data_IF_006748055414
#
_entry.id   IF_006748055414
#
_cell.length_a   1.000
_cell.length_b   1.000
_cell.length_c   1.000
_cell.angle_alpha   90.00
_cell.angle_beta   90.00
_cell.angle_gamma   90.00
#
_symmetry.space_group_name_H-M   'P 1'
#
loop_
_entity.id
_entity.type
_entity.pdbx_description
1 polymer ?
#
# COMPACT_ATOMS: atom_id res chain seq x y z
N UNK A 1 9.03 2.33 3.73
CA UNK A 1 8.14 1.53 3.92
C UNK A 1 7.60 0.15 3.10
N UNK A 2 7.58 -0.91 4.05
CA UNK A 2 7.26 -2.33 3.08
C UNK A 2 5.54 -3.09 4.08
N UNK A 3 4.82 -3.56 3.42
CA UNK A 3 3.85 -4.09 3.87
C UNK A 3 4.00 -5.64 3.19
N UNK A 4 4.26 -6.56 4.01
CA UNK A 4 4.62 -8.05 3.28
C UNK A 4 3.63 -8.89 4.58
N UNK A 5 3.10 -9.95 3.90
CA UNK A 5 2.91 -11.09 4.00
C UNK A 5 3.31 -11.89 5.01
N UNK A 6 3.38 -12.81 6.24
CA UNK A 6 3.70 -13.78 7.17
C UNK A 6 2.69 -14.66 7.38
N UNK A 7 2.87 -16.13 6.40
CA UNK A 7 2.35 -16.99 6.44
C UNK A 7 1.61 -17.49 8.01
N UNK A 8 0.61 -18.18 7.73
CA UNK A 8 0.48 -19.22 9.29
C UNK A 8 0.14 -17.88 10.74
N UNK A 9 0.10 -16.64 10.28
CA UNK A 9 -0.22 -16.00 11.65
C UNK A 9 -1.65 -15.28 11.55
N UNK A 10 -2.25 -15.00 12.82
CA UNK A 10 -3.44 -14.53 12.84
C UNK A 10 -3.39 -13.01 12.55
N UNK A 11 -2.36 -12.38 12.24
CA UNK A 11 -2.05 -10.93 11.77
C UNK A 11 -0.90 -11.22 10.58
N UNK A 12 -0.93 -11.63 9.46
CA UNK A 12 -0.26 -11.91 8.38
C UNK A 12 0.64 -11.05 7.96
N UNK A 13 -0.02 -9.56 7.82
CA UNK A 13 0.20 -8.65 7.58
C UNK A 13 1.22 -7.99 7.95
N UNK A 14 2.81 -7.89 7.75
CA UNK A 14 3.68 -7.01 8.79
C UNK A 14 4.30 -5.94 8.24
N UNK A 15 4.12 -4.81 8.99
CA UNK A 15 4.67 -3.05 8.52
C UNK A 15 6.17 -2.93 9.12
N UNK A 16 7.20 -3.28 8.00
CA UNK A 16 8.20 -2.92 8.52
C UNK A 16 8.93 -2.15 7.58
N UNK A 17 10.37 -1.31 8.14
CA UNK A 17 11.22 -1.15 7.11
C UNK A 17 11.67 -1.90 6.06
N UNK A 18 12.27 -2.30 4.57
CA UNK A 18 12.47 -3.31 4.01
C UNK A 18 14.11 -3.38 4.52
N UNK A 19 14.88 -2.74 4.93
CA UNK A 19 16.86 -2.92 5.16
C UNK A 19 16.39 -2.93 7.07
N UNK A 20 15.27 -3.07 7.62
CA UNK A 20 15.48 -3.42 8.94
C UNK A 20 14.37 -4.56 9.13
N UNK A 21 15.38 -5.38 10.41
CA UNK A 21 14.41 -6.29 11.14
C UNK A 21 13.54 -6.62 11.73
N UNK A 22 13.30 -5.13 12.74
CA UNK A 22 12.53 -4.64 13.69
C UNK A 22 11.13 -4.74 12.79
N UNK A 23 10.08 -5.38 13.57
CA UNK A 23 8.54 -4.96 12.30
C UNK A 23 8.43 -3.48 13.80
N UNK A 24 7.44 -2.56 13.06
CA UNK A 24 6.09 -1.72 13.41
C UNK A 24 4.97 -1.84 14.08
N UNK A 25 3.90 -3.31 13.50
CA UNK A 25 3.15 -3.75 13.51
C UNK A 25 2.72 -4.66 12.94
N UNK A 26 1.69 -5.55 12.90
CA UNK A 26 1.09 -6.56 12.48
C UNK A 26 -0.36 -6.36 12.19
N UNK A 27 -0.81 -6.77 11.30
CA UNK A 27 -2.65 -6.47 10.97
C UNK A 27 -2.92 -7.42 10.21
N UNK A 28 -4.46 -7.31 10.56
CA UNK A 28 -5.39 -8.78 9.88
C UNK A 28 -5.04 -8.27 7.71
N UNK A 29 -4.98 -7.56 7.59
CA UNK A 29 -5.25 -7.16 6.39
C UNK A 29 -4.16 -5.94 5.78
N UNK A 30 -4.09 -6.10 4.39
CA UNK A 30 -2.83 -5.51 4.06
C UNK A 30 -3.56 -3.72 3.69
N UNK A 31 -4.48 -3.83 3.96
CA UNK A 31 -5.32 -2.41 3.64
C UNK A 31 -5.57 -1.54 4.94
N UNK A 32 -5.38 -2.47 5.93
CA UNK A 32 -5.12 -2.20 7.28
C UNK A 32 -3.99 -1.76 7.89
N UNK A 33 -3.09 -2.46 7.60
CA UNK A 33 -1.80 -1.83 7.17
C UNK A 33 -1.45 -0.35 6.95
N UNK A 34 -1.87 -0.42 5.40
CA UNK A 34 -1.98 0.91 4.85
C UNK A 34 -2.50 2.27 5.75
N UNK A 35 -3.85 2.02 5.93
CA UNK A 35 -4.65 3.22 6.59
C UNK A 35 -4.06 3.30 7.90
N UNK A 36 -3.83 2.74 8.54
CA UNK A 36 -3.06 2.35 9.72
C UNK A 36 -2.08 3.48 9.37
N UNK A 37 -1.11 2.98 8.72
CA UNK A 37 0.46 4.09 8.34
C UNK A 37 0.29 5.33 8.13
N UNK A 38 -0.81 5.29 7.02
CA UNK A 38 -0.51 6.69 6.38
C UNK A 38 -1.72 7.58 7.12
N UNK A 39 -2.24 7.00 8.83
CA UNK A 39 -2.14 7.89 9.45
C UNK A 39 -1.54 8.97 10.26
N UNK A 40 -0.59 8.44 10.06
CA UNK A 40 0.39 9.30 10.94
C UNK A 40 1.36 10.39 9.71
N UNK A 41 0.57 10.33 8.76
CA UNK A 41 1.28 11.80 7.93
C UNK A 41 2.62 11.84 7.77
N UNK A 42 2.85 10.48 7.84
CA UNK A 42 4.58 10.47 7.28
C UNK A 42 4.90 10.51 5.98
N UNK A 43 5.47 11.18 5.09
CA UNK A 43 6.14 11.58 4.16
C UNK A 43 7.01 9.81 3.86
N UNK A 44 6.77 9.00 2.65
CA UNK A 44 7.15 7.81 2.58
C UNK A 44 7.02 6.91 1.07
N UNK A 45 7.60 6.04 1.06
CA UNK A 45 7.45 5.26 -0.33
C UNK A 45 6.77 4.01 0.28
N UNK A 46 5.80 3.38 0.57
CA UNK A 46 5.56 1.96 0.67
C UNK A 46 5.17 1.18 -0.38
N UNK A 47 5.83 0.11 -0.36
CA UNK A 47 6.61 -1.12 -0.55
C UNK A 47 5.16 -2.41 -0.82
N UNK A 48 4.42 -2.87 -1.23
CA UNK A 48 3.28 -4.22 -1.22
C UNK A 48 4.10 -5.05 -1.66
N UNK A 49 3.48 -6.39 -1.30
CA UNK A 49 4.46 -7.54 -1.76
C UNK A 49 2.92 -8.44 -1.89
N UNK A 50 2.78 -9.01 -2.93
CA UNK A 50 1.71 -10.49 -2.78
C UNK A 50 1.57 -11.70 -1.46
N UNK A 51 1.35 -12.59 -1.58
CA UNK A 51 1.37 -13.62 -0.57
C UNK A 51 2.17 -14.51 -0.84
N UNK A 52 3.22 -14.33 -2.05
CA UNK A 52 3.92 -15.54 -2.14
C UNK A 52 5.49 -14.07 -1.84
N UNK A 53 5.35 -13.21 -1.33
CA UNK A 53 6.15 -11.73 -0.96
C UNK A 53 6.93 -11.36 -1.79
N UNK A 54 6.46 -11.89 -3.19
CA UNK A 54 6.89 -10.47 -4.06
C UNK A 54 6.62 -9.05 -4.51
N UNK A 55 7.20 -8.86 -4.57
CA UNK A 55 6.66 -7.16 -4.83
C UNK A 55 6.05 -6.93 -6.18
N UNK A 56 4.49 -6.41 -5.86
CA UNK A 56 3.79 -6.01 -6.53
C UNK A 56 3.48 -4.46 -6.78
N UNK A 57 4.07 -3.52 -6.06
CA UNK A 57 4.11 -2.34 -6.36
C UNK A 57 4.02 -1.56 -5.28
N UNK A 58 4.06 -0.03 -5.56
CA UNK A 58 4.52 0.74 -4.78
C UNK A 58 3.50 2.44 -4.49
N UNK A 59 3.59 2.47 -3.47
CA UNK A 59 2.80 3.73 -3.51
C UNK A 59 3.44 4.85 -2.84
N UNK A 60 3.98 6.02 -3.50
CA UNK A 60 4.40 7.21 -3.05
C UNK A 60 4.07 8.73 -2.56
N UNK A 61 3.89 8.74 -1.01
CA UNK A 61 2.96 9.15 0.06
C UNK A 61 3.52 10.37 0.20
N UNK A 62 3.52 11.17 -0.26
CA UNK A 62 3.77 12.85 0.37
C UNK A 62 3.03 14.14 -0.05
N UNK A 63 3.62 15.20 0.58
CA UNK A 63 3.27 16.88 0.07
C UNK A 63 3.59 17.14 -0.72
N UNK A 64 1.97 17.62 -1.88
CA UNK A 64 2.22 18.35 -3.06
C UNK A 64 2.14 19.65 -3.10
N UNK A 65 3.26 20.08 -3.12
CA UNK A 65 2.85 21.75 -3.22
C UNK A 65 1.77 22.38 -4.02
N UNK A 66 1.87 21.57 -5.48
CA UNK A 66 0.89 22.10 -7.05
C UNK A 66 -0.75 22.01 -5.69
N UNK A 67 -0.87 21.46 -5.00
CA UNK A 67 -2.15 21.63 -4.27
C UNK A 67 -2.16 21.49 -2.88
N UNK A 68 -1.80 22.55 -2.59
CA UNK A 68 -1.82 23.42 -1.38
C UNK A 68 -1.20 22.15 -0.15
N UNK A 69 -0.19 21.63 -0.62
CA UNK A 69 0.69 20.65 0.44
C UNK A 69 -0.65 19.78 1.12
N UNK A 70 -1.73 19.48 0.19
CA UNK A 70 -2.12 18.36 1.13
C UNK A 70 -1.05 16.77 0.46
N UNK A 71 -1.36 15.85 1.18
CA UNK A 71 -0.72 14.66 0.76
C UNK A 71 -1.52 13.82 -0.38
N UNK A 72 -0.63 13.61 -1.08
CA UNK A 72 -0.92 12.42 -2.55
C UNK A 72 -0.81 11.04 -2.14
N UNK A 73 -1.38 10.42 -3.39
CA UNK A 73 -0.80 8.73 -3.54
C UNK A 73 -0.51 8.92 -4.33
N UNK A 74 0.84 8.23 -5.38
CA UNK A 74 0.68 7.65 -6.78
C UNK A 74 1.34 6.49 -6.36
N UNK A 75 0.31 5.66 -7.34
CA UNK A 75 0.58 4.12 -7.36
C UNK A 75 1.53 3.60 -8.41
N UNK A 76 2.17 2.82 -8.13
CA UNK A 76 3.17 2.19 -9.43
C UNK A 76 3.09 0.71 -9.28
N UNK A 77 2.82 -0.06 -10.14
CA UNK A 77 2.85 -1.60 -10.68
C UNK A 77 4.32 -2.14 -10.43
N UNK A 78 4.64 -2.89 -10.41
CA UNK A 78 6.04 -3.72 -10.42
C UNK A 78 6.04 -4.11 -12.08
N UNK A 79 4.86 -4.34 -12.67
CA UNK A 79 4.78 -5.23 -13.68
C UNK A 79 3.19 -6.27 -14.14
N UNK A 80 2.78 -6.49 -14.91
CA UNK A 80 1.82 -7.47 -15.28
C UNK A 80 1.87 -8.24 -14.96
N UNK A 81 3.01 -9.41 -14.90
CA UNK A 81 3.54 -10.59 -14.68
C UNK A 81 2.84 -11.12 -13.44
N UNK A 82 3.03 -10.00 -12.37
CA UNK A 82 2.37 -9.90 -11.01
C UNK A 82 0.48 -10.05 -11.25
N UNK A 83 0.29 -9.88 -12.19
CA UNK A 83 -1.77 -9.44 -12.26
C UNK A 83 -1.82 -8.56 -11.77
N UNK A 84 -0.96 -7.50 -11.23
CA UNK A 84 -1.60 -6.20 -10.40
C UNK A 84 -1.04 -5.23 -11.48
N UNK A 85 -1.74 -4.54 -11.84
CA UNK A 85 -1.66 -3.22 -12.88
C UNK A 85 -2.08 -2.11 -11.74
N UNK A 86 -1.43 -1.07 -11.91
CA UNK A 86 -2.26 0.62 -11.69
C UNK A 86 -3.30 1.08 -11.33
N UNK A 87 -4.08 0.29 -11.81
CA UNK A 87 -5.97 0.71 -11.34
C UNK A 87 -6.34 -0.22 -10.38
N UNK A 88 -5.96 -1.68 -10.31
CA UNK A 88 -6.25 -2.68 -8.94
C UNK A 88 -5.38 -1.71 -8.12
N UNK A 89 -3.97 -1.69 -7.87
CA UNK A 89 -3.20 -1.00 -6.80
C UNK A 89 -4.53 0.79 -6.38
N UNK A 90 -5.01 0.99 -7.23
CA UNK A 90 -5.68 2.22 -7.00
C UNK A 90 -6.97 2.01 -6.09
N UNK A 91 -7.64 1.08 -6.78
CA UNK A 91 -8.82 0.53 -6.15
C UNK A 91 -8.53 0.15 -4.80
N UNK A 92 -8.12 -0.96 -4.60
CA UNK A 92 -7.60 -1.51 -3.67
C UNK A 92 -7.11 -0.50 -2.12
N UNK A 93 -6.38 0.15 -3.11
CA UNK A 93 -6.05 1.08 -1.59
C UNK A 93 -7.02 2.92 -1.48
N UNK A 94 -8.03 2.33 -2.79
CA UNK A 94 -9.16 3.57 -2.44
C UNK A 94 -8.56 4.71 -2.87
N UNK A 95 -7.52 4.57 -3.77
CA UNK A 95 -6.86 6.41 -4.73
C UNK A 95 -7.49 6.42 -5.91
N UNK A 96 -8.04 7.89 -5.63
CA UNK A 96 -8.52 8.43 -6.74
C UNK A 96 -7.21 8.09 -8.01
N UNK A 97 -7.51 7.64 -9.53
CA UNK A 97 -6.49 7.06 -10.14
C UNK A 97 -5.94 8.44 -10.96
N UNK A 98 -6.54 9.60 -10.63
CA UNK A 98 -6.18 10.68 -11.94
C UNK A 98 -6.06 12.36 -10.67
N UNK A 99 -6.61 11.97 -9.30
CA UNK A 99 -6.19 13.30 -8.46
C UNK A 99 -5.34 12.66 -7.73
N UNK A 100 -4.99 11.32 -7.58
CA UNK A 100 -4.02 11.04 -6.54
C UNK A 100 -4.45 11.54 -5.24
N UNK A 101 -5.59 11.38 -4.54
CA UNK A 101 -6.03 11.40 -3.24
C UNK A 101 -7.01 9.95 -2.72
N UNK A 102 -7.04 10.13 -1.79
CA UNK A 102 -7.93 8.99 -1.32
C UNK A 102 -9.25 9.53 -1.08
N UNK A 103 -10.22 8.05 -1.17
CA UNK A 103 -11.30 8.07 -1.32
C UNK A 103 -11.87 8.55 -0.03
N UNK A 104 -11.31 7.74 1.24
CA UNK A 104 -11.60 7.91 2.48
C UNK A 104 -11.10 9.14 2.90
N UNK A 105 -11.76 10.35 3.45
CA UNK A 105 -11.14 11.38 4.72
C UNK A 105 -10.36 10.76 5.47
N UNK A 106 -9.77 11.74 6.29
CA UNK A 106 -8.85 11.69 7.18
C UNK A 106 -9.65 11.08 8.10
N UNK A 107 -10.72 11.60 9.00
CA UNK A 107 -11.64 11.61 9.69
C UNK A 107 -12.55 9.89 9.67
N UNK A 108 -12.61 9.30 8.49
CA UNK A 108 -13.03 8.32 8.09
C UNK A 108 -11.90 7.32 8.58
N UNK A 109 -10.79 7.62 7.58
CA UNK A 109 -9.22 6.19 8.70
C UNK A 109 -9.54 6.65 9.97
N UNK A 110 -9.52 7.87 11.06
CA UNK A 110 -9.28 7.81 12.22
C UNK A 110 -10.38 7.04 12.76
N UNK A 111 -11.78 6.92 12.37
CA UNK A 111 -12.38 6.21 13.25
C UNK A 111 -12.51 4.63 12.54
N UNK A 112 -12.37 4.21 11.45
CA UNK A 112 -11.69 2.81 11.32
C UNK A 112 -10.42 2.21 11.88
N UNK A 113 -9.29 3.34 12.42
CA UNK A 113 -8.57 2.94 13.08
C UNK A 113 -8.49 2.59 14.25
N UNK A 114 -9.60 3.43 15.01
CA UNK A 114 -10.39 3.70 16.66
C UNK A 114 -10.71 1.75 17.19
N UNK A 115 -11.33 1.02 15.71
CA UNK A 115 -11.96 -0.57 16.07
C UNK A 115 -10.75 -1.02 15.66
N UNK A 116 -9.35 -0.93 15.23
CA UNK A 116 -8.28 -2.03 14.60
C UNK A 116 -8.33 -2.59 15.65
N UNK A 117 -7.91 -4.22 15.18
CA UNK A 117 -7.46 -4.78 15.91
C UNK A 117 -6.02 -5.45 15.38
N UNK A 118 -4.71 -5.07 16.20
CA UNK A 118 -3.53 -5.33 15.16
C UNK A 118 -2.54 -5.50 16.58
N UNK A 119 -1.32 -5.98 16.78
CA UNK A 119 -0.34 -6.71 17.09
C UNK A 119 0.73 -4.83 16.78
N UNK A 120 1.06 -4.27 17.97
CA UNK A 120 1.72 -2.77 17.75
C UNK A 120 3.15 -3.09 18.93
N UNK A 121 4.30 -2.78 18.05
CA UNK A 121 5.90 -3.19 18.09
C UNK A 121 6.43 -2.34 17.76
N UNK A 122 6.71 -1.25 17.47
CA UNK A 122 7.18 0.40 17.63
C UNK A 122 6.53 1.42 17.07
N UNK A 123 6.94 2.25 17.25
CA UNK A 123 5.96 3.59 17.13
C UNK A 123 7.04 4.05 15.53
N UNK A 124 5.78 4.56 15.09
CA UNK A 124 6.49 5.00 13.20
C UNK A 124 6.82 5.56 13.21
N UNK A 125 6.70 7.03 14.25
CA UNK A 125 7.82 8.36 14.28
C UNK A 125 9.12 8.48 14.42
N UNK A 126 9.43 7.27 15.59
CA UNK A 126 10.58 7.45 16.01
C UNK A 126 11.33 6.00 15.19
N UNK A 127 10.59 5.34 14.54
CA UNK A 127 11.13 3.80 13.86
C UNK A 127 12.04 4.36 12.46
N UNK A 128 11.78 5.49 11.88
CA UNK A 128 12.48 6.05 10.66
C UNK A 128 13.82 6.69 11.37
N UNK A 129 15.16 6.45 11.02
CA UNK A 129 16.17 7.19 10.83
C UNK A 129 16.30 8.40 9.23
N UNK A 130 16.71 9.41 9.66
CA UNK A 130 16.76 10.30 8.42
C UNK A 130 17.44 9.80 7.32
N UNK A 131 18.19 8.75 7.39
CA UNK A 131 19.20 7.92 6.24
C UNK A 131 18.10 7.05 5.42
N UNK A 132 17.02 6.98 5.86
CA UNK A 132 15.29 6.27 5.40
C UNK A 132 14.69 6.87 4.83
N UNK A 133 14.93 8.76 5.03
CA UNK A 133 13.61 9.90 4.56
C UNK A 133 13.64 9.26 2.71
N UNK A 134 12.78 9.58 2.04
CA UNK A 134 12.63 9.38 0.77
C UNK A 134 12.74 10.56 0.38
N UNK A 135 13.93 10.18 -1.19
CA UNK A 135 14.02 11.43 -1.93
C UNK A 135 13.12 11.81 -2.58
N UNK A 136 12.26 13.05 -2.57
CA UNK A 136 10.89 13.80 -2.68
C UNK A 136 12.21 13.83 -4.52
N UNK A 137 10.45 13.09 -5.26
CA UNK A 137 10.92 13.55 -7.04
C UNK A 137 9.56 14.16 -7.12
N UNK A 138 9.68 14.57 -8.94
CA UNK A 138 8.41 15.22 -9.14
C UNK A 138 7.39 14.02 -9.41
N UNK A 139 5.89 14.31 -9.80
CA UNK A 139 4.75 13.45 -9.92
C UNK A 139 5.01 12.29 -11.15
N UNK A 140 5.66 13.17 -12.16
CA UNK A 140 5.67 12.07 -13.72
C UNK A 140 7.13 11.40 -13.35
N UNK A 141 8.22 11.65 -12.23
CA UNK A 141 9.26 10.61 -12.06
C UNK A 141 8.33 9.64 -11.12
N UNK A 142 7.52 9.42 -10.67
CA UNK A 142 6.82 8.35 -9.99
C UNK A 142 6.12 7.66 -10.73
N UNK A 143 5.42 7.63 -11.75
CA UNK A 143 4.97 7.34 -12.93
C UNK A 143 5.69 6.39 -14.00
N UNK A 144 4.92 4.99 -13.30
CA UNK A 144 5.87 4.64 -14.87
C UNK A 144 5.05 4.46 -16.01
N UNK A 145 5.59 3.97 -17.30
CA UNK A 145 4.64 4.11 -18.60
C UNK A 145 3.71 3.20 -18.55
N UNK A 146 2.89 1.96 -17.64
CA UNK A 146 1.71 1.69 -17.64
C UNK A 146 0.85 2.43 -17.11
N UNK A 147 1.37 3.09 -15.84
CA UNK A 147 0.36 3.97 -15.18
C UNK A 147 -0.04 4.91 -15.64
N UNK A 148 0.82 5.93 -16.47
CA UNK A 148 1.00 7.27 -17.32
C UNK A 148 -0.27 6.60 -18.61
N UNK A 149 -0.09 5.30 -19.18
CA UNK A 149 -1.00 5.12 -20.19
C UNK A 149 -2.76 4.73 -19.76
N UNK A 150 -2.57 4.28 -18.33
CA UNK A 150 -3.72 3.98 -17.94
C UNK A 150 -4.45 5.46 -17.57
N UNK A 151 -3.64 6.44 -16.80
CA UNK A 151 -4.39 7.49 -16.55
C UNK A 151 -5.08 8.36 -17.67
N UNK A 152 -3.79 8.28 -19.06
CA UNK A 152 -4.29 8.47 -20.73
C UNK A 152 -5.83 8.03 -20.66
N UNK A 153 -6.12 6.70 -20.48
CA UNK A 153 -6.81 5.82 -21.53
C UNK A 153 -8.22 6.62 -20.10
N UNK A 154 -8.52 6.65 -18.79
CA UNK A 154 -9.32 7.20 -17.53
C UNK A 154 -9.34 8.63 -18.71
N UNK A 155 -8.58 9.30 -18.72
CA UNK A 155 -8.44 11.19 -18.83
C UNK A 155 -9.80 10.62 -20.74
N UNK A 156 -9.33 10.21 -21.40
CA UNK A 156 -9.90 10.20 -22.60
C UNK A 156 -11.27 9.39 -22.46
N UNK A 157 -11.30 8.75 -21.47
CA UNK A 157 -13.15 8.27 -21.75
C UNK A 157 -13.78 8.95 -20.95
N UNK A 158 -13.55 9.97 -20.58
CA UNK A 158 -14.62 10.93 -20.21
C UNK A 158 -14.89 11.81 -18.81
N UNK A 159 -13.96 10.32 -18.24
CA UNK A 159 -14.46 10.50 -16.73
C UNK A 159 -13.39 11.33 -15.71
N UNK A 160 -12.77 12.27 -16.19
CA UNK A 160 -11.60 13.11 -16.09
C UNK A 160 -12.89 14.73 -14.67
N UNK A 161 -14.14 14.56 -15.60
CA UNK A 161 -14.99 15.40 -14.62
C UNK A 161 -16.12 14.40 -13.53
N UNK A 162 -15.90 13.27 -13.50
CA UNK A 162 -16.45 12.74 -12.83
C UNK A 162 -16.61 12.33 -11.53
N UNK A 163 -17.02 12.22 -10.21
CA UNK A 163 -16.76 11.99 -9.00
C UNK A 163 -15.81 11.04 -8.71
N UNK A 164 -15.06 10.77 -7.62
CA UNK A 164 -13.55 9.71 -7.29
C UNK A 164 -13.84 8.70 -7.51
N UNK A 165 -15.30 8.41 -6.80
CA UNK A 165 -15.94 6.90 -6.43
C UNK A 165 -15.70 6.19 -7.82
N UNK A 166 -16.37 6.83 -8.56
CA UNK A 166 -16.84 6.50 -9.92
C UNK A 166 -15.72 6.30 -10.68
N UNK A 167 -14.86 7.12 -10.66
CA UNK A 167 -13.12 7.06 -11.22
C UNK A 167 -13.02 5.89 -11.14
N UNK A 168 -12.52 5.44 -9.58
CA UNK A 168 -12.11 4.23 -9.09
C UNK A 168 -12.55 2.95 -9.46
N UNK A 169 -14.14 2.90 -9.80
CA UNK A 169 -15.11 1.85 -9.96
C UNK A 169 -14.95 1.88 -11.14
N UNK A 170 -15.03 2.72 -12.32
CA UNK A 170 -14.70 2.42 -13.58
C UNK A 170 -13.60 2.24 -14.02
N UNK A 171 -12.65 2.65 -13.68
CA UNK A 171 -10.89 2.13 -13.38
C UNK A 171 -10.84 0.90 -13.36
N UNK A 172 -11.47 0.24 -12.48
CA UNK A 172 -11.44 -1.35 -12.08
C UNK A 172 -12.48 -2.14 -13.12
N UNK A 173 -13.10 -1.85 -13.54
CA UNK A 173 -13.82 -2.38 -14.63
C UNK A 173 -13.10 -2.59 -16.40
N UNK A 174 -12.35 -1.31 -16.28
CA UNK A 174 -11.60 -1.24 -17.33
C UNK A 174 -10.49 -2.23 -17.48
N UNK A 175 -9.99 -2.42 -16.91
CA UNK A 175 -8.91 -3.35 -16.53
C UNK A 175 -9.60 -5.10 -16.74
N UNK A 176 -10.72 -5.54 -16.14
CA UNK A 176 -11.23 -6.83 -16.28
C UNK A 176 -11.71 -7.10 -17.40
N UNK A 177 -11.78 -5.89 -18.33
CA UNK A 177 -12.18 -6.08 -19.75
C UNK A 177 -11.32 -6.35 -21.06
N UNK A 178 -10.03 -5.22 -20.85
CA UNK A 178 -8.76 -5.19 -21.26
C UNK A 178 -7.97 -7.19 -22.20
N UNK A 179 -7.82 -7.48 -20.84
CA UNK A 179 -7.63 -9.35 -20.83
C UNK A 179 -8.76 -9.99 -21.39
N UNK A 180 -10.37 -9.42 -21.97
CA UNK A 180 -10.78 -10.29 -22.59
C UNK A 180 -10.74 -9.75 -24.55
N UNK A 181 -10.12 -9.16 -24.59
CA UNK A 181 -9.48 -8.44 -26.24
C UNK A 181 -10.56 -8.05 -26.97
N UNK A 182 -11.83 -7.54 -26.57
CA UNK A 182 -12.81 -6.54 -27.34
C UNK A 182 -12.43 -5.14 -26.76
N UNK A 183 -12.04 -4.28 -27.57
CA UNK A 183 -12.13 -3.23 -27.22
C UNK A 183 -13.69 -2.42 -27.71
N UNK A 184 -14.48 -2.74 -27.19
CA UNK A 184 -15.46 -1.72 -27.31
C UNK A 184 -15.17 -0.50 -26.37
N UNK A 185 -15.63 0.78 -27.10
CA UNK A 185 -15.68 1.89 -26.48
C UNK A 185 -16.71 1.95 -25.27
N UNK A 186 -16.46 1.61 -24.11
CA UNK A 186 -17.45 1.96 -23.35
C UNK A 186 -18.09 2.95 -23.53
N UNK A 187 -19.62 3.13 -23.66
CA UNK A 187 -20.73 3.84 -23.18
C UNK A 187 -20.40 4.38 -22.06
N UNK A 188 -19.97 5.43 -21.06
CA UNK A 188 -20.09 5.39 -20.02
C UNK A 188 -21.18 5.75 -19.33
N UNK A 189 -22.36 6.40 -20.37
CA UNK A 189 -23.57 6.70 -19.73
C UNK A 189 -24.20 5.26 -19.66
N UNK A 190 -23.83 3.95 -19.87
CA UNK A 190 -24.61 2.87 -19.40
C UNK A 190 -24.25 2.14 -18.25
N UNK A 191 -22.56 2.86 -17.62
CA UNK A 191 -22.41 2.41 -16.48
C UNK A 191 -23.02 3.53 -15.03
N UNK A 192 -22.93 4.83 -15.72
CA UNK A 192 -23.40 5.90 -14.83
C UNK A 192 -25.26 5.57 -14.22
N UNK A 193 -26.09 5.33 -15.46
CA UNK A 193 -27.08 4.78 -15.24
C UNK A 193 -27.59 4.14 -14.46
N UNK A 194 -26.80 3.20 -13.71
CA UNK A 194 -27.04 2.24 -12.98
C UNK A 194 -27.09 2.45 -11.18
N UNK A 195 -26.23 3.42 -11.02
CA UNK A 195 -25.94 4.10 -9.96
C UNK A 195 -26.84 4.85 -9.16
N UNK A 196 -28.03 5.11 -9.41
CA UNK A 196 -29.52 5.80 -8.43
C UNK A 196 -29.87 4.37 -7.53
N UNK A 197 -29.64 3.43 -7.61
CA UNK A 197 -29.59 2.68 -6.74
C UNK A 197 -28.80 1.86 -5.97
N UNK A 198 -27.69 2.66 -5.87
CA UNK A 198 -26.11 2.26 -5.20
C UNK A 198 -26.11 3.02 -3.50
N UNK A 199 -26.85 4.15 -3.43
CA UNK A 199 -26.90 5.05 -2.51
C UNK A 199 -27.17 4.02 -0.95
N UNK A 200 -27.04 2.82 -1.13
CA UNK A 200 -27.94 2.16 0.07
C UNK A 200 -27.21 1.13 0.44
N UNK A 201 -25.74 0.73 -0.16
CA UNK A 201 -24.89 -0.13 0.10
C UNK A 201 -23.71 0.40 1.17
N UNK A 202 -23.83 1.12 2.09
CA UNK A 202 -22.64 1.56 3.01
C UNK A 202 -22.71 0.58 4.18
N UNK A 203 -23.20 -0.51 4.11
CA UNK A 203 -22.58 -1.74 5.39
C UNK A 203 -21.27 -2.42 5.05
N UNK A 204 -20.16 -2.09 6.36
CA UNK A 204 -18.43 -2.66 6.08
C UNK A 204 -18.98 -3.89 5.52
N UNK A 205 -19.96 -4.91 5.97
CA UNK A 205 -19.50 -6.64 6.43
C UNK A 205 -19.38 -6.98 4.58
N UNK A 206 -19.38 -6.46 3.58
CA UNK A 206 -19.17 -7.39 2.39
C UNK A 206 -18.39 -7.42 1.43
N UNK A 207 -17.09 -6.34 1.94
CA UNK A 207 -15.50 -6.17 1.37
C UNK A 207 -14.83 -7.47 1.49
N UNK A 208 -14.87 -7.91 2.69
CA UNK A 208 -13.55 -9.12 2.39
C UNK A 208 -14.26 -10.68 1.95
N UNK A 209 -15.78 -10.57 0.93
CA UNK A 209 -15.81 -11.97 0.86
C UNK A 209 -15.46 -11.74 -1.05
N UNK A 210 -15.33 -10.73 -1.41
CA UNK A 210 -14.55 -10.37 -2.64
C UNK A 210 -12.82 -10.69 -3.05
N UNK A 211 -12.36 -11.12 -1.87
CA UNK A 211 -10.82 -11.57 -1.88
C UNK A 211 -10.75 -13.38 -1.66
N UNK A 212 -11.59 -13.68 -1.19
CA UNK A 212 -11.67 -15.44 -1.12
C UNK A 212 -12.29 -16.45 -2.90
N UNK A 213 -13.59 -15.24 -3.40
CA UNK A 213 -14.16 -15.74 -4.64
C UNK A 213 -12.95 -15.72 -5.47
N UNK A 214 -11.96 -15.01 -6.01
CA UNK A 214 -11.49 -14.65 -6.96
C UNK A 214 -10.36 -16.18 -7.68
N UNK A 215 -9.71 -16.27 -6.56
CA UNK A 215 -9.15 -18.06 -6.80
C UNK A 215 -10.07 -19.25 -7.45
N UNK A 216 -11.19 -19.17 -7.15
CA UNK A 216 -12.27 -20.63 -7.26
C UNK A 216 -12.54 -20.83 -8.90
N UNK A 217 -12.79 -19.42 -9.70
CA UNK A 217 -13.30 -19.55 -10.89
C UNK A 217 -11.91 -19.54 -11.73
N UNK A 218 -10.80 -19.46 -11.76
CA UNK A 218 -9.58 -19.47 -12.53
C UNK A 218 -9.12 -20.70 -12.46
N UNK A 219 -9.48 -22.06 -11.83
CA UNK A 219 -9.25 -23.10 -11.92
C UNK A 219 -10.15 -24.18 -12.47
N UNK A 220 -11.45 -23.63 -12.79
CA UNK A 220 -12.21 -24.47 -13.15
C UNK A 220 -12.35 -24.40 -14.68
N UNK A 221 -11.84 -23.37 -15.67
CA UNK A 221 -11.77 -22.95 -16.76
C UNK A 221 -10.63 -23.96 -17.25
N UNK A 222 -9.61 -24.27 -16.87
CA UNK A 222 -8.18 -24.68 -17.35
C UNK A 222 -8.34 -26.21 -17.18
N UNK A 223 -8.99 -27.21 -16.62
CA UNK A 223 -9.46 -28.61 -17.05
C UNK A 223 -10.21 -29.10 -17.61
N UNK A 224 -11.64 -27.95 -18.76
CA UNK A 224 -12.44 -28.59 -19.64
C UNK A 224 -11.95 -28.17 -21.09
N UNK A 225 -10.06 -27.93 -21.68
CA UNK A 225 -9.79 -27.69 -22.50
C UNK A 225 -8.62 -29.03 -22.84
N UNK A 226 -8.50 -30.02 -22.28
CA UNK A 226 -7.89 -31.29 -22.21
C UNK A 226 -8.51 -32.68 -23.29
N UNK A 227 -9.74 -32.36 -23.10
CA UNK A 227 -10.60 -33.57 -23.20
C UNK A 227 -11.24 -33.49 -25.12
N UNK A 228 -10.27 -33.49 -25.87
CA UNK A 228 -10.70 -33.51 -27.19
C UNK A 228 -9.45 -33.66 -28.70
N UNK A 229 -8.67 -34.60 -28.36
CA UNK A 229 -8.24 -34.98 -29.68
C UNK A 229 -7.84 -35.94 -29.16
N UNK A 230 -8.08 -37.15 -29.44
CA UNK A 230 -8.37 -38.67 -29.76
C UNK A 230 -9.06 -39.12 -31.20
N UNK A 231 -8.69 -38.90 -32.33
CA UNK A 231 -8.91 -39.60 -34.17
C UNK A 231 -7.68 -39.84 -34.53
N UNK A 232 -6.59 -40.98 -34.84
CA UNK A 232 -6.80 -41.70 -35.58
C UNK A 232 -6.43 -41.58 -36.74
N UNK A 233 -5.01 -42.34 -37.11
CA UNK A 233 -4.59 -42.91 -38.22
C UNK A 233 -3.30 -44.42 -38.00
N UNK A 234 -3.51 -44.98 -39.08
CA UNK A 234 -3.16 -46.42 -38.86
C UNK A 234 -1.94 -46.38 -39.45
N UNK A 235 -1.10 -47.45 -39.38
CA UNK A 235 -0.25 -48.49 -40.41
C UNK A 235 0.93 -47.93 -41.12
N UNK A 236 2.21 -48.42 -41.61
CA UNK A 236 2.77 -49.60 -41.01
C UNK A 236 4.29 -49.15 -41.33
N UNK A 237 5.39 -49.94 -40.80
CA UNK A 237 6.01 -51.15 -41.65
C UNK A 237 7.53 -51.25 -40.69
N UNK A 238 7.58 -52.53 -39.70
CA UNK A 238 9.05 -53.49 -40.08
C UNK A 238 10.48 -52.72 -39.53
N UNK A 239 10.93 -53.08 -38.46
CA UNK A 239 11.73 -54.33 -38.46
C UNK A 239 13.62 -53.96 -38.10
N UNK A 240 14.16 -53.48 -37.15
CA UNK A 240 15.33 -54.27 -37.12
C UNK A 240 16.27 -54.54 -36.03
N UNK A 241 16.28 -55.21 -34.96
CA UNK A 241 17.55 -56.02 -34.20
C UNK A 241 18.25 -55.08 -32.80
N UNK A 242 18.18 -54.92 -31.77
CA UNK A 242 18.79 -55.73 -30.57
C UNK A 242 20.77 -55.26 -30.80
N UNK A 243 21.43 -55.94 -29.73
CA UNK A 243 21.34 -55.19 -28.19
C UNK A 243 22.77 -55.12 -27.85
N UNK A 244 23.02 -54.90 -26.77
CA UNK A 244 24.72 -54.97 -26.01
C UNK A 244 24.32 -54.11 -24.58
N UNK A 245 24.38 -54.51 -23.54
CA UNK A 245 25.12 -55.27 -22.31
C UNK A 245 26.54 -54.47 -21.74
N UNK A 246 26.59 -55.01 -20.63
CA UNK A 246 27.46 -54.84 -19.80
C UNK A 246 28.35 -53.61 -19.10
N UNK A 247 28.35 -53.62 -18.02
CA UNK A 247 28.41 -54.66 -16.81
C UNK A 247 29.53 -53.77 -15.79
N UNK A 248 29.19 -54.42 -14.26
CA UNK A 248 30.14 -54.02 -13.26
C UNK A 248 30.49 -52.82 -12.68
N UNK A 249 31.25 -52.85 -11.79
CA UNK A 249 31.67 -53.42 -10.34
C UNK A 249 31.11 -52.65 -8.96
N UNK A 250 30.52 -53.17 -8.05
CA UNK A 250 31.18 -54.02 -7.15
C UNK A 250 32.38 -52.69 -5.89
N UNK A 251 31.55 -52.83 -4.68
CA UNK A 251 31.95 -53.66 -3.37
C UNK A 251 32.84 -52.76 -2.30
N UNK A 252 32.19 -52.20 -1.00
CA UNK A 252 32.10 -53.00 0.19
C UNK A 252 32.29 -52.14 0.95
N UNK A 253 31.73 -51.58 2.26
CA UNK A 253 31.67 -53.11 3.38
C UNK A 253 30.78 -52.25 4.15
N UNK A 254 29.67 -53.04 4.91
CA UNK A 254 29.34 -53.14 6.16
C UNK A 254 30.37 -52.92 7.27
N UNK A 255 29.45 -52.63 8.07
CA UNK A 255 29.68 -52.75 9.63
C UNK A 255 28.00 -52.77 10.19
N UNK A 256 27.87 -53.57 11.40
CA UNK A 256 27.09 -54.15 11.46
C UNK A 256 26.61 -54.06 13.09
N UNK A 257 25.48 -53.89 13.90
CA UNK A 257 25.27 -54.83 15.06
C UNK A 257 24.47 -53.70 16.10
N UNK A 258 23.30 -54.23 16.79
CA UNK A 258 22.40 -55.01 17.19
C UNK A 258 22.53 -53.70 18.47
N UNK A 259 21.34 -54.14 19.26
CA UNK A 259 20.05 -55.04 19.46
C UNK A 259 19.12 -54.27 19.71
N UNK A 260 17.95 -55.74 19.76
CA UNK A 260 16.70 -55.28 20.16
C UNK A 260 15.99 -55.81 21.69
N UNK A 261 15.54 -55.36 22.38
CA UNK A 261 14.14 -56.14 22.94
C UNK A 261 13.24 -55.37 24.01
N UNK A 262 12.23 -56.30 23.77
CA UNK A 262 10.71 -55.91 24.17
C UNK A 262 10.49 -55.23 25.98
N UNK A 263 9.53 -54.98 26.21
CA UNK A 263 8.61 -55.20 26.91
C UNK A 263 7.39 -54.65 27.55
N UNK A 264 6.00 -54.65 27.43
CA UNK A 264 4.83 -54.54 27.69
C UNK A 264 4.94 -54.36 29.55
N UNK A 265 4.44 -53.71 30.04
CA UNK A 265 3.53 -53.64 31.40
C UNK A 265 2.34 -52.36 31.80
N UNK A 266 1.76 -52.62 31.76
CA UNK A 266 0.47 -52.04 32.20
C UNK A 266 0.38 -52.15 33.54
N UNK A 267 0.39 -51.36 34.69
CA UNK A 267 -0.45 -51.20 36.40
C UNK A 267 -0.84 -49.57 36.44
N UNK A 268 -2.31 -49.56 37.03
CA UNK A 268 -2.72 -48.56 37.55
C UNK A 268 -2.22 -47.99 38.57
N UNK A 269 -1.95 -47.03 38.81
CA UNK A 269 -2.54 -46.68 40.20
C UNK A 269 -3.05 -45.25 40.48
N UNK A 270 -3.54 -44.92 41.89
CA UNK A 270 -4.18 -43.60 41.80
C UNK A 270 -3.75 -42.84 42.76
N UNK A 271 -4.02 -41.25 42.73
CA UNK A 271 -3.98 -40.31 43.54
C UNK A 271 -3.15 -39.97 44.49
N UNK A 272 -2.52 -38.45 44.46
CA UNK A 272 -2.11 -38.17 45.60
C UNK A 272 -2.40 -36.07 44.98
N UNK A 273 -3.20 -35.45 45.53
CA UNK A 273 -2.98 -34.06 45.94
C UNK A 273 -1.76 -33.40 46.18
N UNK A 274 -0.73 -32.60 45.83
CA UNK A 274 -0.25 -31.53 46.13
C UNK A 274 0.29 -30.49 45.86
N UNK A 275 -0.15 -29.19 46.56
CA UNK A 275 -0.15 -27.58 46.47
C UNK A 275 1.57 -27.18 45.45
N UNK A 276 1.81 -25.64 44.98
CA UNK A 276 3.20 -25.06 44.99
C UNK A 276 4.05 -25.70 43.88
N UNK A 277 4.30 -24.16 43.15
CA UNK A 277 4.46 -22.86 43.16
C UNK A 277 4.73 -22.25 41.30
N UNK A 278 4.59 -21.16 41.50
CA UNK A 278 4.87 -20.00 40.17
C UNK A 278 5.79 -20.64 39.63
N UNK A 279 6.20 -20.43 37.88
CA UNK A 279 6.62 -18.74 37.20
C UNK A 279 6.26 -19.08 35.97
N UNK A 280 5.97 -17.94 35.30
CA UNK A 280 6.35 -17.35 34.25
C UNK A 280 5.49 -16.89 33.39
N UNK A 281 5.06 -15.24 33.90
CA UNK A 281 3.93 -14.83 33.46
C UNK A 281 4.25 -13.95 32.38
N UNK A 282 4.74 -14.12 31.19
CA UNK A 282 4.97 -12.69 30.34
C UNK A 282 3.22 -11.81 29.92
N UNK A 283 3.28 -10.73 30.35
CA UNK A 283 2.31 -10.03 30.85
C UNK A 283 2.23 -9.28 29.34
N UNK A 284 0.82 -9.65 28.13
CA UNK A 284 0.36 -8.81 26.92
C UNK A 284 -0.17 -7.45 27.88
N UNK A 285 0.48 -6.51 27.80
CA UNK A 285 0.18 -5.20 27.86
C UNK A 285 -1.11 -4.63 27.01
N UNK A 286 -2.38 -4.66 27.29
CA UNK A 286 -3.40 -4.17 26.76
C UNK A 286 -3.38 -2.60 27.30
N UNK A 287 -2.97 -1.48 26.33
CA UNK A 287 -3.21 -0.24 26.65
C UNK A 287 -4.48 0.19 26.51
N UNK A 288 -5.22 0.88 27.77
CA UNK A 288 -6.08 1.82 27.00
C UNK A 288 -5.28 2.66 27.56
N UNK A 289 -5.64 3.85 26.65
CA UNK A 289 -4.95 5.26 26.56
C UNK A 289 -5.47 5.96 27.50
N UNK A 290 -5.39 6.43 28.61
CA UNK A 290 -6.17 8.12 29.40
C UNK A 290 -5.07 9.10 28.86
N UNK A 291 -6.33 9.86 28.57
CA UNK A 291 -5.92 11.31 28.28
C UNK A 291 -5.28 12.10 29.15
N UNK A 292 -3.86 12.67 28.82
CA UNK A 292 -2.78 13.00 29.15
C UNK A 292 -2.90 14.64 28.57
N UNK A 293 -3.38 15.85 29.65
CA UNK A 293 -3.34 16.98 29.09
C UNK A 293 -2.18 17.37 28.74
N UNK A 294 -2.03 17.82 27.34
CA UNK A 294 -0.23 18.56 27.19
C UNK A 294 -0.53 20.13 27.11
N UNK A 295 0.21 20.56 28.11
CA UNK A 295 0.43 22.60 27.88
C UNK A 295 1.48 22.62 26.43
N UNK A 296 -0.24 23.44 25.66
CA UNK A 296 0.93 24.10 24.31
C UNK A 296 1.99 24.77 24.54
N UNK A 297 3.39 24.05 24.27
CA UNK A 297 4.15 24.86 23.56
C UNK A 297 3.96 25.83 22.36
N UNK A 298 3.42 27.28 22.20
CA UNK A 298 3.70 27.91 21.12
C UNK A 298 5.22 28.06 20.18
N UNK A 299 4.72 27.60 18.86
CA UNK A 299 6.04 27.23 18.50
C UNK A 299 7.15 28.54 17.66
N UNK A 300 7.99 28.98 18.26
CA UNK A 300 9.26 30.17 17.78
C UNK A 300 8.86 30.55 16.44
N UNK A 301 8.58 29.36 15.39
CA UNK A 301 8.61 29.67 13.90
C UNK A 301 7.09 30.60 13.56
N UNK A 302 6.02 30.70 14.00
CA UNK A 302 5.11 31.35 13.73
C UNK A 302 5.91 33.08 14.15
N UNK A 303 6.65 33.29 14.89
CA UNK A 303 7.48 34.65 15.20
C UNK A 303 7.94 34.82 14.14
N UNK A 304 8.64 34.26 13.68
CA UNK A 304 10.27 34.29 12.58
C UNK A 304 9.10 34.76 11.43
N UNK A 305 8.46 34.42 10.91
CA UNK A 305 7.52 33.82 9.73
C UNK A 305 6.92 35.33 9.33
N UNK A 306 6.68 36.31 10.47
CA UNK A 306 5.41 37.41 10.83
C UNK A 306 6.61 38.51 10.95
N UNK A 307 7.57 38.34 11.08
CA UNK A 307 9.02 39.57 10.99
C UNK A 307 8.78 39.58 10.00
N UNK A 308 9.65 38.44 8.75
CA UNK A 308 10.02 38.20 7.63
C UNK A 308 9.02 38.70 6.77
N UNK A 309 7.55 39.12 6.94
CA UNK A 309 6.36 39.38 5.91
C UNK A 309 6.27 40.83 6.11
N UNK A 310 6.79 41.28 7.87
CA UNK A 310 6.64 42.71 7.89
C UNK A 310 7.98 43.25 7.15
N UNK A 311 8.87 42.89 7.32
CA UNK A 311 10.02 43.29 6.45
C UNK A 311 9.85 43.36 4.91
N UNK A 312 9.01 42.33 3.83
CA UNK A 312 9.33 42.59 2.56
C UNK A 312 8.07 43.66 2.39
N UNK A 313 7.22 43.92 3.28
CA UNK A 313 5.80 44.60 2.71
C UNK A 313 7.05 46.41 3.11
N UNK A 314 7.52 46.28 4.30
CA UNK A 314 8.33 47.66 4.41
C UNK A 314 9.31 48.09 3.09
N UNK A 315 9.75 46.85 2.53
CA UNK A 315 10.68 47.34 1.31
C UNK A 315 10.05 47.18 0.39
N UNK A 316 8.37 46.90 0.04
CA UNK A 316 7.83 47.17 -1.45
C UNK A 316 7.46 48.43 -1.15
N UNK A 317 6.93 49.29 0.07
CA UNK A 317 6.44 50.69 0.24
C UNK A 317 7.92 51.55 0.23
N UNK A 318 8.56 51.16 0.44
CA UNK A 318 10.22 51.71 0.33
C UNK A 318 10.12 51.96 -1.28
N UNK A 319 10.32 50.71 -2.09
CA UNK A 319 10.30 51.31 -3.58
C UNK A 319 9.35 51.64 -4.26
N UNK A 320 7.98 51.46 -3.84
CA UNK A 320 6.83 52.44 -3.90
C UNK A 320 6.80 53.90 -4.06
N UNK A 321 7.46 54.04 -2.88
CA UNK A 321 8.12 55.89 -2.63
C UNK A 321 9.40 56.25 -3.47
N UNK A 322 10.33 55.37 -3.76
CA UNK A 322 11.30 55.54 -4.73
C UNK A 322 10.69 55.61 -6.38
N UNK A 323 10.12 54.83 -6.45
CA UNK A 323 9.60 54.75 -8.31
C UNK A 323 8.62 56.38 -7.97
N UNK A 324 7.85 56.30 -7.43
CA UNK A 324 6.75 58.05 -7.31
C UNK A 324 7.79 59.25 -7.46
N UNK A 325 8.82 59.08 -6.77
CA UNK A 325 9.92 60.25 -6.82
C UNK A 325 10.18 60.39 -8.10
N UNK A 326 10.98 59.13 -8.18
CA UNK A 326 11.66 58.91 -9.78
C UNK A 326 10.84 59.22 -10.84
N UNK A 327 9.68 59.16 -10.99
CA UNK A 327 8.51 60.07 -12.14
C UNK A 327 8.07 61.22 -11.89
N UNK A 328 8.86 62.22 -10.92
CA UNK A 328 8.48 63.38 -10.63
C UNK A 328 6.92 63.36 -10.24
N UNK A 329 5.84 62.04 -9.74
CA UNK A 329 4.45 62.45 -9.33
C UNK A 329 4.55 62.58 -7.79
N UNK A 330 5.67 62.43 -6.76
CA UNK A 330 5.45 63.41 -5.67
C UNK A 330 7.07 63.21 -5.29
N UNK A 331 7.27 65.04 -4.80
CA UNK A 331 8.13 65.54 -4.24
C UNK A 331 7.87 65.15 -2.82
N UNK A 332 9.37 64.73 -2.39
CA UNK A 332 9.63 64.33 -0.75
C UNK A 332 10.68 65.28 0.00
N UNK A 333 11.06 65.75 -1.18
CA UNK A 333 12.19 67.57 -0.70
C UNK A 333 11.48 67.86 0.62
N UNK A 334 10.23 68.71 0.30
CA UNK A 334 9.85 69.12 1.62
C UNK A 334 9.80 68.22 2.69
N UNK A 335 9.64 67.12 2.52
CA UNK A 335 9.25 66.33 4.34
C UNK A 335 11.00 65.98 4.33
N UNK A 336 11.90 65.70 3.72
CA UNK A 336 13.41 65.47 3.98
C UNK A 336 13.81 66.54 4.47
N UNK A 337 13.73 67.82 4.43
CA UNK A 337 13.91 69.06 4.90
C UNK A 337 13.75 69.08 6.53
N UNK A 338 12.31 68.50 6.59
CA UNK A 338 11.95 68.77 8.15
C UNK A 338 12.51 67.22 9.30
N UNK A 339 12.74 66.29 8.54
CA UNK A 339 13.52 65.53 8.81
C UNK A 339 15.36 65.53 9.56
N UNK A 340 15.25 67.07 9.01
CA UNK A 340 17.15 67.14 8.97
C UNK A 340 17.17 67.90 10.24
N UNK A 341 15.70 68.60 10.96
CA UNK A 341 15.26 70.00 11.78
C UNK A 341 15.23 69.36 12.82
N UNK A 342 15.65 67.62 13.20
CA UNK A 342 15.78 67.49 14.67
C UNK A 342 16.81 66.48 14.73
#
# INVERSE_FOLDING_TARGET
>A
MGIRERSQSKFPWILKHPKKDSIIAEFKSQLDAFNWYISFKIETLILFTNKKNELIGQIAYFKDKDRNNRFIFIAQSYGFENGVDYTSICSDFGIDPLKFSKLKTDAEIEKINKDLIFIFHANPMSYFEPKYEIKKRTKDEYLNNEAKDKIFQIQNSGLANTDKYTRVEVARTLNNKYDSGSVNLINVSSIVSNDKKVKEINDPIKQENIYQNKNSTQTAIREETNKEKNGEITKDETVFSKPSNDENSLLNTLDEKNETQNTDSIVNAQVSNDSFVMANSQSVEITNTKKNKKTKKRPVTVALITIFLIIIILGLTALTCFLLHYFNVVDFNPILEKMKLK
#
